data_IF_066674693032
#
_entry.id   IF_066674693032
#
_cell.length_a   1.000
_cell.length_b   1.000
_cell.length_c   1.000
_cell.angle_alpha   90.00
_cell.angle_beta   90.00
_cell.angle_gamma   90.00
#
_symmetry.space_group_name_H-M   'P 1'
#
loop_
_entity.id
_entity.type
_entity.pdbx_description
1 polymer ?
#
# COMPACT_ATOMS: atom_id res chain seq x y z
N UNK A 1 1.80 16.65 -26.93
CA UNK A 1 2.16 16.24 -25.45
C UNK A 1 1.63 15.01 -25.43
N UNK A 2 1.72 13.89 -25.62
CA UNK A 2 0.72 12.48 -25.71
C UNK A 2 0.06 12.99 -24.02
N UNK A 3 -1.57 12.97 -24.02
CA UNK A 3 -2.02 12.49 -22.34
C UNK A 3 -1.81 11.11 -21.71
N UNK A 4 -1.38 11.14 -20.69
CA UNK A 4 -1.34 9.65 -20.09
C UNK A 4 -2.65 8.82 -20.26
N UNK A 5 -3.86 9.66 -20.21
CA UNK A 5 -5.21 9.17 -20.77
C UNK A 5 -5.08 8.38 -22.33
N UNK A 6 -4.74 9.06 -23.29
CA UNK A 6 -4.76 8.82 -24.67
C UNK A 6 -3.80 7.87 -25.11
N UNK A 7 -2.70 6.97 -23.86
CA UNK A 7 -2.12 6.13 -24.17
C UNK A 7 -2.83 4.57 -23.00
N UNK A 8 -3.06 5.09 -22.31
CA UNK A 8 -3.38 4.24 -21.31
C UNK A 8 -4.78 3.93 -20.82
N UNK A 9 -5.72 4.33 -21.29
CA UNK A 9 -6.86 4.23 -20.88
C UNK A 9 -7.66 3.10 -20.88
N UNK A 10 -7.85 2.33 -22.31
CA UNK A 10 -8.05 1.56 -22.61
C UNK A 10 -7.97 -0.11 -22.29
N UNK A 11 -6.68 0.47 -21.54
CA UNK A 11 -5.76 -0.41 -20.62
C UNK A 11 -6.24 -0.56 -19.34
N UNK A 12 -5.98 0.45 -18.12
CA UNK A 12 -6.88 0.87 -17.25
C UNK A 12 -8.39 0.11 -17.39
N UNK A 13 -9.69 0.18 -18.24
CA UNK A 13 -10.57 -0.25 -18.40
C UNK A 13 -10.93 -1.48 -18.63
N UNK A 14 -9.64 -2.16 -19.49
CA UNK A 14 -9.25 -3.54 -19.50
C UNK A 14 -9.07 -4.36 -18.50
N UNK A 15 -8.45 -3.75 -17.45
CA UNK A 15 -7.89 -4.58 -16.11
C UNK A 15 -9.13 -4.40 -15.40
N UNK A 16 -9.74 -2.91 -15.23
CA UNK A 16 -11.35 -3.16 -14.54
C UNK A 16 -12.19 -4.14 -14.49
N UNK A 17 -12.27 -4.15 -16.19
CA UNK A 17 -13.13 -5.08 -16.63
C UNK A 17 -13.00 -6.62 -16.28
N UNK A 18 -11.66 -7.36 -15.53
CA UNK A 18 -11.31 -8.76 -15.21
C UNK A 18 -11.53 -8.82 -13.59
N UNK A 19 -12.12 -7.82 -12.55
CA UNK A 19 -11.50 -8.01 -11.66
C UNK A 19 -13.00 -8.44 -10.91
N UNK A 20 -12.56 -9.83 -10.06
CA UNK A 20 -14.13 -10.26 -9.58
C UNK A 20 -14.57 -9.83 -9.21
N UNK A 21 -15.77 -10.68 -8.49
CA UNK A 21 -16.91 -10.06 -7.46
C UNK A 21 -15.74 -9.62 -6.11
N UNK A 22 -16.41 -8.47 -5.30
CA UNK A 22 -16.06 -8.83 -4.00
C UNK A 22 -16.24 -9.88 -3.19
N UNK A 23 -15.41 -10.49 -2.22
CA UNK A 23 -14.74 -11.33 -1.91
C UNK A 23 -14.98 -11.35 0.42
N UNK A 24 -15.15 -11.98 0.93
CA UNK A 24 -15.30 -12.00 2.45
C UNK A 24 -13.84 -12.16 2.69
N UNK A 25 -13.46 -11.24 3.25
CA UNK A 25 -12.27 -11.76 4.11
C UNK A 25 -12.12 -12.46 5.10
N UNK A 26 -12.50 -13.80 4.94
CA UNK A 26 -12.81 -14.93 6.28
C UNK A 26 -11.95 -16.26 5.73
N UNK A 27 -12.19 -16.90 6.66
CA UNK A 27 -11.53 -17.94 6.40
C UNK A 27 -10.10 -18.28 6.12
N UNK A 28 -9.98 -19.36 5.34
CA UNK A 28 -8.56 -19.94 4.79
C UNK A 28 -7.77 -18.70 4.03
N UNK A 29 -8.40 -17.81 3.51
CA UNK A 29 -7.75 -16.08 2.81
C UNK A 29 -7.08 -15.59 3.95
N UNK A 30 -7.72 -15.63 5.04
CA UNK A 30 -7.68 -14.36 5.80
C UNK A 30 -6.70 -15.31 6.83
N UNK A 31 -6.53 -16.40 7.06
CA UNK A 31 -5.33 -16.94 7.89
C UNK A 31 -4.18 -16.96 6.74
N UNK A 32 -4.13 -17.27 6.02
CA UNK A 32 -2.84 -16.97 5.12
C UNK A 32 -2.70 -15.43 4.89
N UNK A 33 -3.44 -14.75 5.02
CA UNK A 33 -2.75 -13.38 4.63
C UNK A 33 -2.19 -13.03 6.23
N UNK A 34 -2.91 -13.38 7.64
CA UNK A 34 -2.42 -13.12 8.96
C UNK A 34 -1.09 -13.62 9.02
N UNK A 35 -0.90 -15.05 8.38
CA UNK A 35 0.86 -15.68 8.58
C UNK A 35 1.36 -15.11 7.29
N UNK A 36 1.13 -14.09 6.48
CA UNK A 36 2.10 -13.05 5.75
C UNK A 36 2.48 -11.82 6.54
N UNK A 37 1.38 -11.24 7.17
CA UNK A 37 1.45 -10.12 7.68
C UNK A 37 2.42 -10.28 9.21
N UNK A 38 2.25 -11.68 9.95
CA UNK A 38 2.86 -11.89 11.09
C UNK A 38 4.27 -11.85 10.67
N UNK A 39 4.72 -12.64 9.09
CA UNK A 39 6.26 -12.54 8.87
C UNK A 39 7.08 -11.39 8.44
N UNK A 40 6.05 -10.54 8.27
CA UNK A 40 6.85 -9.15 7.78
C UNK A 40 6.70 -7.81 8.28
N UNK A 41 5.61 -7.82 9.74
CA UNK A 41 5.40 -6.87 10.41
C UNK A 41 5.58 -7.37 11.86
N UNK A 42 5.70 -8.79 12.04
CA UNK A 42 5.87 -9.12 13.52
C UNK A 42 4.80 -10.06 14.40
N UNK A 43 4.66 -10.08 15.25
CA UNK A 43 3.36 -10.78 15.89
C UNK A 43 2.83 -9.62 16.47
N UNK A 44 1.13 -10.12 16.16
CA UNK A 44 0.44 -9.08 16.52
C UNK A 44 0.66 -8.48 17.87
N UNK A 45 1.07 -8.99 19.33
CA UNK A 45 1.24 -8.76 20.64
C UNK A 45 2.47 -7.18 20.47
N UNK A 46 3.01 -7.52 19.75
CA UNK A 46 4.21 -6.32 19.07
C UNK A 46 3.85 -5.00 18.24
N UNK A 47 2.45 -5.35 18.07
CA UNK A 47 2.19 -4.05 16.78
C UNK A 47 3.12 -2.83 17.43
N UNK A 48 3.20 -2.41 18.19
CA UNK A 48 2.92 -0.60 19.12
C UNK A 48 4.61 -1.02 18.68
N UNK A 49 5.63 -1.78 18.60
CA UNK A 49 7.15 -1.47 17.70
C UNK A 49 7.15 -1.73 16.63
N UNK A 50 6.59 -2.06 15.95
CA UNK A 50 5.73 -1.43 14.01
C UNK A 50 5.28 -0.72 13.90
N UNK A 51 4.38 -0.19 14.43
CA UNK A 51 3.77 1.48 14.73
C UNK A 51 4.57 2.55 14.93
N UNK A 52 5.52 2.26 15.90
CA UNK A 52 6.64 3.13 16.68
C UNK A 52 8.17 3.38 14.92
N UNK A 53 8.15 2.60 14.44
CA UNK A 53 9.08 2.35 13.03
C UNK A 53 8.43 2.84 12.18
N UNK A 54 7.15 2.74 12.16
CA UNK A 54 6.15 3.31 10.60
C UNK A 54 6.31 4.76 11.11
N UNK A 55 5.73 5.05 12.46
CA UNK A 55 5.96 6.62 12.65
C UNK A 55 7.34 7.58 12.31
N UNK A 56 8.38 6.70 12.69
CA UNK A 56 9.75 7.67 12.63
C UNK A 56 9.83 7.54 11.32
N UNK A 57 9.65 6.76 10.24
CA UNK A 57 9.56 6.74 8.80
C UNK A 57 8.75 8.01 8.15
N UNK A 58 7.83 8.06 8.69
CA UNK A 58 6.40 9.05 8.08
C UNK A 58 7.40 10.64 8.55
N UNK A 59 7.92 10.38 9.55
CA UNK A 59 8.22 11.65 10.06
C UNK A 59 9.38 12.15 9.20
N UNK A 60 10.55 11.05 8.93
CA UNK A 60 11.45 11.36 8.41
C UNK A 60 10.52 11.98 6.65
N UNK A 61 10.18 10.77 6.23
CA UNK A 61 9.64 11.27 4.82
C UNK A 61 8.56 12.79 4.59
N UNK A 62 8.00 13.06 5.95
CA UNK A 62 7.23 14.45 5.61
C UNK A 62 8.87 15.50 5.69
N UNK A 63 9.80 15.34 6.57
CA UNK A 63 10.45 16.59 6.32
C UNK A 63 11.45 16.28 4.99
N UNK A 64 11.78 15.28 4.18
CA UNK A 64 12.42 14.62 2.83
C UNK A 64 11.39 15.79 1.60
N UNK A 65 10.16 15.99 1.81
CA UNK A 65 8.78 15.91 1.34
C UNK A 65 9.11 18.21 0.86
N UNK A 66 9.45 18.07 2.73
CA UNK A 66 9.21 19.63 2.75
C UNK A 66 10.78 20.36 2.00
N UNK A 67 11.75 19.64 2.33
CA UNK A 67 13.14 20.04 1.81
C UNK A 67 13.32 19.59 0.63
N UNK A 68 12.26 18.81 -0.26
CA UNK A 68 12.39 19.15 -1.94
C UNK A 68 11.54 20.07 -2.56
N UNK A 69 10.69 20.42 -1.85
CA UNK A 69 9.51 21.33 -1.83
C UNK A 69 9.85 22.78 -1.63
N UNK A 70 10.94 23.27 -0.59
CA UNK A 70 11.41 24.21 -0.58
C UNK A 70 13.16 24.45 -1.82
N UNK A 71 13.44 23.54 -2.30
CA UNK A 71 14.38 23.75 -2.93
C UNK A 71 14.05 23.93 -4.54
N UNK A 72 12.77 23.82 -4.77
CA UNK A 72 11.82 24.78 -6.11
C UNK A 72 12.27 26.25 -5.79
#
# INVERSE_FOLDING_TARGET
>A
MYVLRDRYADTFLAIQQDMGPPEKMEGPVLDLIQKDLEAIAGPLADIDKRRQWRNRRLAALAKLKKDLNDTE
#
